data_IF_481920761800
#
_entry.id   IF_481920761800
#
_cell.length_a   1.000
_cell.length_b   1.000
_cell.length_c   1.000
_cell.angle_alpha   90.00
_cell.angle_beta   90.00
_cell.angle_gamma   90.00
#
_symmetry.space_group_name_H-M   'P 1'
#
loop_
_entity.id
_entity.type
_entity.pdbx_description
1 polymer ?
#
# COMPACT_ATOMS: atom_id res chain seq x y z
N UNK A 1 -40.37 -29.62 3.68
CA UNK A 1 -38.67 -30.00 3.30
C UNK A 1 -38.52 -29.16 2.40
N UNK A 2 -38.52 -28.43 1.73
CA UNK A 2 -38.41 -27.34 0.81
C UNK A 2 -37.27 -26.26 1.48
N UNK A 3 -37.89 -25.29 2.43
CA UNK A 3 -37.80 -24.59 2.68
C UNK A 3 -36.18 -24.29 3.32
N UNK A 4 -35.82 -25.36 4.18
CA UNK A 4 -34.13 -25.87 4.74
C UNK A 4 -33.25 -25.94 3.33
N UNK A 5 -33.49 -26.32 2.46
CA UNK A 5 -32.92 -26.43 1.04
C UNK A 5 -32.41 -25.28 1.06
N UNK A 6 -33.65 -24.08 0.31
CA UNK A 6 -33.42 -23.13 0.13
C UNK A 6 -32.69 -22.20 0.93
N UNK A 7 -33.02 -22.32 2.45
CA UNK A 7 -32.12 -21.66 3.36
C UNK A 7 -30.63 -21.53 3.46
N UNK A 8 -30.43 -23.40 3.02
CA UNK A 8 -28.44 -23.67 3.19
C UNK A 8 -28.13 -22.97 1.50
N UNK A 9 -28.58 -23.06 0.39
CA UNK A 9 -28.37 -22.67 -0.59
C UNK A 9 -27.87 -20.98 -0.48
N UNK A 10 -29.01 -20.41 -0.09
CA UNK A 10 -28.92 -18.89 0.13
C UNK A 10 -27.38 -18.24 0.85
N UNK A 11 -27.60 -19.01 2.18
CA UNK A 11 -25.98 -18.94 3.03
C UNK A 11 -25.12 -19.49 2.33
N UNK A 12 -24.87 -20.22 1.38
CA UNK A 12 -23.86 -20.79 0.96
C UNK A 12 -23.64 -19.42 0.26
N UNK A 13 -24.41 -18.81 -1.32
CA UNK A 13 -24.33 -17.88 -1.51
C UNK A 13 -23.99 -16.25 -1.44
N UNK A 14 -24.69 -16.69 0.12
CA UNK A 14 -24.19 -15.28 0.92
C UNK A 14 -22.84 -15.04 1.61
N UNK A 15 -22.16 -16.27 1.88
CA UNK A 15 -20.84 -16.56 1.91
C UNK A 15 -19.91 -16.81 1.04
N UNK A 16 -20.25 -16.95 -0.24
CA UNK A 16 -19.28 -17.33 -1.42
C UNK A 16 -19.26 -15.64 -1.97
N UNK A 17 -20.20 -14.65 -1.85
CA UNK A 17 -20.14 -13.63 -2.39
C UNK A 17 -19.22 -12.74 -0.81
N UNK A 18 -19.36 -12.92 -0.15
CA UNK A 18 -18.21 -12.24 1.17
C UNK A 18 -17.26 -12.76 0.93
N UNK A 19 -16.40 -14.07 0.40
CA UNK A 19 -15.52 -14.41 0.24
C UNK A 19 -14.93 -13.52 -0.80
N UNK A 20 -15.78 -13.93 -1.97
CA UNK A 20 -15.47 -12.75 -2.90
C UNK A 20 -15.10 -11.02 -2.86
N UNK A 21 -15.77 -10.74 -1.77
CA UNK A 21 -15.83 -9.28 -1.20
C UNK A 21 -14.13 -8.88 -0.94
N UNK A 22 -14.61 -10.30 0.15
CA UNK A 22 -12.74 -10.42 1.09
C UNK A 22 -11.19 -10.22 0.37
N UNK A 23 -11.39 -11.13 -0.87
CA UNK A 23 -10.77 -11.12 -1.93
C UNK A 23 -10.58 -10.00 -2.89
N UNK A 24 -11.62 -9.40 -3.31
CA UNK A 24 -11.09 -7.90 -3.96
C UNK A 24 -10.49 -6.89 -2.80
N UNK A 25 -10.96 -6.62 -1.57
CA UNK A 25 -10.31 -5.57 -0.75
C UNK A 25 -9.25 -6.20 -0.42
N UNK A 26 -8.62 -7.65 -0.05
CA UNK A 26 -7.08 -7.80 0.03
C UNK A 26 -6.52 -7.88 -1.42
N UNK A 27 -6.64 -7.87 -2.35
CA UNK A 27 -5.91 -7.69 -3.58
C UNK A 27 -5.87 -5.65 -3.62
N UNK A 28 -6.70 -5.13 -3.29
CA UNK A 28 -6.52 -3.78 -3.60
C UNK A 28 -5.53 -3.14 -2.66
N UNK A 29 -5.73 -3.82 -1.01
CA UNK A 29 -4.67 -3.31 -0.25
C UNK A 29 -3.03 -3.58 -0.66
N UNK A 30 -2.95 -4.95 -1.29
CA UNK A 30 -1.70 -5.11 -2.20
C UNK A 30 -1.53 -3.93 -3.03
N UNK A 31 -2.18 -3.67 -3.75
CA UNK A 31 -1.94 -3.27 -5.12
C UNK A 31 -1.55 -1.47 -4.70
N UNK A 32 -2.16 -0.66 -3.45
CA UNK A 32 -2.33 0.04 -3.12
C UNK A 32 -0.57 0.46 -2.74
N UNK A 33 -0.33 -0.71 -1.61
CA UNK A 33 1.14 -0.79 -0.85
C UNK A 33 2.06 -0.69 -1.79
N UNK A 34 1.64 -1.51 -2.93
CA UNK A 34 2.86 -2.12 -4.15
C UNK A 34 3.31 -0.37 -4.64
N UNK A 35 2.42 0.59 -5.38
CA UNK A 35 2.11 1.73 -5.89
C UNK A 35 2.83 2.47 -4.84
N UNK A 36 2.62 2.53 -3.54
CA UNK A 36 3.48 3.28 -2.48
C UNK A 36 4.64 3.09 -2.67
N UNK A 37 5.03 1.72 -2.52
CA UNK A 37 6.31 1.10 -2.68
C UNK A 37 7.02 2.14 -3.80
N UNK A 38 6.31 1.09 -5.10
CA UNK A 38 6.81 1.98 -6.24
C UNK A 38 7.76 3.05 -6.15
N UNK A 39 6.35 4.74 -5.71
CA UNK A 39 6.55 5.47 -5.76
C UNK A 39 7.66 6.06 -4.72
N UNK A 40 7.71 5.76 -3.45
CA UNK A 40 8.76 6.24 -2.57
C UNK A 40 10.42 5.69 -3.35
N UNK A 41 10.37 4.40 -4.14
CA UNK A 41 12.00 4.03 -4.58
C UNK A 41 11.97 5.15 -5.48
N UNK A 42 11.35 5.74 -6.47
CA UNK A 42 11.27 6.30 -7.67
C UNK A 42 11.83 7.49 -6.74
N UNK A 43 10.88 8.44 -6.03
CA UNK A 43 11.34 9.75 -5.60
C UNK A 43 12.98 9.33 -4.74
N UNK A 44 12.92 8.71 -3.79
CA UNK A 44 14.34 8.06 -3.89
C UNK A 44 15.30 8.08 -4.61
N UNK A 45 15.09 7.12 -5.90
CA UNK A 45 16.25 7.48 -6.76
C UNK A 45 16.39 8.92 -7.32
N UNK A 46 15.59 9.43 -7.86
CA UNK A 46 15.31 10.89 -7.79
C UNK A 46 16.52 11.85 -7.28
N UNK A 47 16.29 11.29 -5.63
CA UNK A 47 16.73 12.28 -5.07
C UNK A 47 18.27 11.76 -4.68
N UNK A 48 18.58 10.67 -4.43
CA UNK A 48 19.92 10.14 -4.58
C UNK A 48 20.66 10.85 -6.20
N UNK A 49 20.33 10.89 -6.95
CA UNK A 49 20.60 11.77 -8.70
C UNK A 49 20.65 12.87 -8.37
N UNK A 50 20.34 13.80 -7.72
CA UNK A 50 20.82 14.98 -6.71
C UNK A 50 21.52 14.94 -6.19
N UNK A 51 21.44 14.19 -5.04
CA UNK A 51 22.49 14.37 -3.72
C UNK A 51 22.82 12.81 -3.54
N UNK A 52 24.33 12.35 -4.01
CA UNK A 52 24.75 11.35 -3.80
C UNK A 52 25.20 10.93 -2.49
N UNK A 53 25.34 11.89 -2.24
CA UNK A 53 25.70 11.78 -0.16
C UNK A 53 24.60 11.09 0.19
N UNK A 54 23.51 11.08 0.13
CA UNK A 54 22.32 10.72 0.75
C UNK A 54 22.01 9.55 0.42
N UNK A 55 22.82 8.99 -0.45
CA UNK A 55 23.23 6.75 -0.42
C UNK A 55 23.46 6.13 0.98
N UNK A 56 24.44 6.91 1.22
CA UNK A 56 24.92 6.49 2.67
C UNK A 56 24.61 6.96 3.98
N UNK A 57 23.58 7.69 3.54
CA UNK A 57 23.33 8.39 5.06
C UNK A 57 21.86 8.16 5.79
N UNK A 58 21.62 7.64 7.28
CA UNK A 58 20.85 7.22 7.29
C UNK A 58 19.63 8.31 7.58
N UNK A 59 18.29 7.72 7.12
CA UNK A 59 16.98 8.39 7.04
C UNK A 59 16.52 9.53 7.91
N UNK A 60 16.92 9.59 9.10
CA UNK A 60 16.70 10.51 10.20
C UNK A 60 17.77 11.83 9.98
N UNK A 61 18.99 11.54 9.38
CA UNK A 61 20.08 12.74 8.93
C UNK A 61 19.83 13.06 7.57
N UNK A 62 19.04 12.11 6.43
CA UNK A 62 18.41 12.57 5.68
C UNK A 62 17.76 13.94 5.87
N UNK A 63 16.60 13.11 6.47
CA UNK A 63 15.32 14.52 6.87
C UNK A 63 15.69 15.74 7.79
N UNK A 64 16.72 15.57 8.44
CA UNK A 64 17.21 16.61 9.23
C UNK A 64 18.02 17.68 8.08
N UNK A 65 18.98 17.23 7.29
CA UNK A 65 20.00 17.35 6.44
C UNK A 65 18.63 18.46 4.95
N UNK A 66 17.75 17.76 4.69
CA UNK A 66 16.83 18.44 3.65
C UNK A 66 15.54 19.45 4.75
N UNK A 67 15.76 19.55 5.85
CA UNK A 67 15.01 20.55 6.10
C UNK A 67 15.92 21.95 6.60
N UNK A 68 17.36 21.34 6.85
CA UNK A 68 17.84 22.91 6.95
C UNK A 68 18.09 23.15 5.79
N UNK A 69 17.99 22.59 4.37
CA UNK A 69 18.57 23.15 3.43
C UNK A 69 17.03 23.99 2.91
N UNK A 70 15.82 23.50 3.13
CA UNK A 70 14.87 24.20 2.75
C UNK A 70 13.92 24.93 3.75
N UNK A 71 14.57 24.93 5.07
CA UNK A 71 13.98 25.78 6.43
C UNK A 71 14.46 27.07 6.09
N UNK A 72 15.08 27.77 4.91
CA UNK A 72 15.84 28.93 4.51
C UNK A 72 14.76 30.04 4.12
N UNK A 73 13.27 29.76 3.79
CA UNK A 73 12.51 30.24 2.70
C UNK A 73 11.25 31.00 3.22
#
# INVERSE_FOLDING_TARGET
MTDKKTQTEIRKELLQARHRAEEAQARNRVKERNARTRRLIQEGAVLESIFPEFQTMEPSQIRQELLNRFKRI
#
